data_IF_720891688749
#
_entry.id   IF_720891688749
#
_cell.length_a   1.000
_cell.length_b   1.000
_cell.length_c   1.000
_cell.angle_alpha   90.00
_cell.angle_beta   90.00
_cell.angle_gamma   90.00
#
_symmetry.space_group_name_H-M   'P 1'
#
loop_
_entity.id
_entity.type
_entity.pdbx_description
1 polymer ?
#
# COMPACT_ATOMS: atom_id res chain seq x y z
N UNK A 1 -23.89 57.53 3.36
CA UNK A 1 -25.08 56.75 3.01
C UNK A 1 -23.45 55.74 2.53
N UNK A 2 -23.56 54.76 3.75
CA UNK A 2 -22.48 53.75 3.06
C UNK A 2 -23.56 52.23 2.78
N UNK A 3 -23.51 51.78 1.94
CA UNK A 3 -23.70 50.15 1.04
C UNK A 3 -22.53 49.47 1.50
N UNK A 4 -23.19 48.31 2.77
CA UNK A 4 -22.26 47.09 2.66
C UNK A 4 -22.33 46.18 1.00
N UNK A 5 -21.13 45.63 0.77
CA UNK A 5 -20.89 44.98 0.16
C UNK A 5 -21.12 43.58 1.05
N UNK A 6 -22.10 43.06 0.00
CA UNK A 6 -22.28 41.45 1.01
C UNK A 6 -21.27 40.11 -0.46
N UNK A 7 -20.09 39.92 0.52
CA UNK A 7 -19.02 39.43 -0.40
C UNK A 7 -19.55 37.75 0.24
N UNK A 8 -20.67 37.54 -0.71
CA UNK A 8 -20.86 35.89 -0.53
C UNK A 8 -20.14 34.99 -0.86
N UNK A 9 -19.33 34.54 0.04
CA UNK A 9 -18.41 33.11 0.00
C UNK A 9 -19.04 31.61 -0.30
N UNK A 10 -19.33 31.67 -1.60
CA UNK A 10 -19.98 30.64 -2.21
C UNK A 10 -18.94 29.29 -2.00
N UNK A 11 -19.06 28.63 -0.81
CA UNK A 11 -18.58 27.37 -0.49
C UNK A 11 -18.83 26.45 -1.43
N UNK A 12 -17.98 26.09 -2.82
CA UNK A 12 -18.02 25.19 -3.69
C UNK A 12 -18.24 23.46 -2.83
N UNK A 13 -19.16 23.03 -2.23
CA UNK A 13 -18.87 21.58 -2.12
C UNK A 13 -19.43 20.73 -3.52
N UNK A 14 -17.79 20.47 -3.95
CA UNK A 14 -17.38 19.48 -4.67
C UNK A 14 -18.40 18.36 -4.05
N UNK A 15 -19.27 18.04 -4.65
CA UNK A 15 -19.73 16.27 -4.77
C UNK A 15 -19.28 15.17 -5.29
N UNK A 16 -18.58 14.67 -4.46
CA UNK A 16 -18.22 13.37 -5.08
C UNK A 16 -18.59 12.46 -6.26
N UNK A 17 -18.07 12.46 -7.33
CA UNK A 17 -18.52 11.63 -8.09
C UNK A 17 -19.22 10.31 -8.16
N UNK A 18 -19.99 9.73 -8.72
CA UNK A 18 -20.35 8.17 -8.40
C UNK A 18 -18.84 7.48 -8.95
N UNK A 19 -18.47 8.45 -10.05
CA UNK A 19 -16.63 7.28 -10.35
C UNK A 19 -15.56 7.78 -9.46
N UNK A 20 -15.57 8.90 -8.47
CA UNK A 20 -14.76 8.07 -7.83
C UNK A 20 -15.20 7.91 -6.58
N UNK A 21 -16.57 7.31 -6.33
CA UNK A 21 -16.80 6.23 -5.40
C UNK A 21 -16.55 4.53 -6.03
N UNK A 22 -16.15 4.66 -7.13
CA UNK A 22 -16.24 3.47 -7.65
C UNK A 22 -14.74 3.28 -7.59
N UNK A 23 -14.12 4.48 -8.45
CA UNK A 23 -12.49 4.05 -7.65
C UNK A 23 -12.07 3.79 -6.35
N UNK A 24 -12.57 4.60 -4.82
CA UNK A 24 -12.46 4.30 -3.81
C UNK A 24 -12.87 3.04 -3.79
N UNK A 25 -13.63 2.02 -3.98
CA UNK A 25 -14.27 0.76 -3.33
C UNK A 25 -12.94 -0.28 -3.93
N UNK A 26 -13.05 -0.44 -5.39
CA UNK A 26 -11.86 -0.87 -6.07
C UNK A 26 -10.88 -0.84 -5.00
N UNK A 27 -10.27 0.26 -4.85
CA UNK A 27 -8.77 0.87 -3.63
C UNK A 27 -9.00 -0.03 -2.26
N UNK A 28 -10.15 0.06 -1.99
CA UNK A 28 -10.41 -0.32 -0.47
C UNK A 28 -10.25 -2.46 -0.56
N UNK A 29 -10.93 -2.57 -1.71
CA UNK A 29 -10.74 -4.00 -2.14
C UNK A 29 -9.17 -4.26 -2.00
N UNK A 30 -8.70 -3.76 -3.03
CA UNK A 30 -7.32 -3.92 -3.39
C UNK A 30 -6.12 -3.98 -2.22
N UNK A 31 -6.64 -3.26 -1.32
CA UNK A 31 -5.86 -3.26 0.18
C UNK A 31 -6.54 -3.91 1.18
N UNK A 32 -7.63 -4.50 0.89
CA UNK A 32 -8.23 -5.31 1.68
C UNK A 32 -8.72 -5.08 3.15
N UNK A 33 -9.05 -3.41 2.91
CA UNK A 33 -10.22 -2.64 3.78
C UNK A 33 -11.70 -3.20 3.46
N UNK A 34 -11.84 -3.82 2.04
CA UNK A 34 -12.96 -4.22 1.73
C UNK A 34 -12.75 -5.66 1.49
N UNK A 35 -13.42 -6.79 2.60
CA UNK A 35 -12.92 -7.62 2.49
C UNK A 35 -13.70 -8.69 0.98
N UNK A 36 -13.06 -9.79 0.28
CA UNK A 36 -13.44 -11.12 -0.37
C UNK A 36 -14.26 -11.98 0.15
N UNK A 37 -13.67 -12.00 1.57
CA UNK A 37 -14.43 -13.39 2.20
C UNK A 37 -15.64 -13.10 2.88
N UNK A 38 -16.62 -14.28 3.40
CA UNK A 38 -17.93 -13.68 3.69
C UNK A 38 -18.06 -13.26 5.07
N UNK A 39 -16.76 -13.88 5.59
CA UNK A 39 -16.94 -13.32 7.06
C UNK A 39 -15.68 -11.84 7.52
N UNK A 40 -15.31 -11.23 6.40
CA UNK A 40 -14.28 -9.82 6.93
C UNK A 40 -15.09 -8.93 6.41
N UNK A 41 -15.04 -7.87 6.59
CA UNK A 41 -15.50 -6.31 6.55
C UNK A 41 -16.02 -6.50 5.33
N UNK A 42 -17.49 -5.69 4.77
CA UNK A 42 -18.19 -5.67 3.63
C UNK A 42 -18.54 -4.11 3.84
N UNK A 43 -18.54 -3.14 5.00
CA UNK A 43 -18.74 -2.08 4.98
C UNK A 43 -17.67 -0.58 4.31
N UNK A 44 -18.59 0.03 3.62
CA UNK A 44 -17.53 0.59 2.67
C UNK A 44 -17.89 1.48 3.43
N UNK A 45 -18.03 2.64 4.65
CA UNK A 45 -17.94 3.46 5.43
C UNK A 45 -16.94 3.24 6.34
N UNK A 46 -17.19 2.13 6.95
CA UNK A 46 -16.25 1.36 8.51
C UNK A 46 -14.65 1.09 7.22
N UNK A 47 -14.78 0.61 5.86
CA UNK A 47 -13.56 0.72 5.03
C UNK A 47 -12.89 1.58 4.66
N UNK A 48 -13.39 3.21 4.47
CA UNK A 48 -12.80 4.27 4.09
C UNK A 48 -12.28 4.91 5.79
N UNK A 49 -13.51 4.87 7.08
CA UNK A 49 -12.32 5.17 8.72
C UNK A 49 -10.89 4.47 8.30
N UNK A 50 -11.51 3.43 8.04
CA UNK A 50 -10.08 2.26 8.39
C UNK A 50 -8.77 2.90 7.76
N UNK A 51 -9.16 3.04 6.51
CA UNK A 51 -8.26 3.59 5.68
C UNK A 51 -7.17 5.46 6.15
N UNK A 52 -8.72 6.27 6.13
CA UNK A 52 -8.15 7.55 6.40
C UNK A 52 -7.13 7.36 7.93
N UNK A 53 -8.18 6.20 9.79
CA UNK A 53 -6.94 6.51 10.17
C UNK A 53 -5.81 5.55 9.98
N UNK A 54 -5.31 4.91 9.30
CA UNK A 54 -4.05 3.61 8.57
C UNK A 54 -3.00 5.28 7.71
N UNK A 55 -4.32 6.05 7.23
CA UNK A 55 -3.13 7.10 6.15
C UNK A 55 -2.68 8.18 7.29
N UNK A 56 -3.88 8.52 8.54
CA UNK A 56 -3.23 9.68 9.51
C UNK A 56 -4.33 10.82 8.84
N UNK A 57 -5.14 10.51 8.23
CA UNK A 57 -6.12 11.43 7.50
C UNK A 57 -7.55 11.98 8.68
N UNK A 58 -7.96 12.90 8.79
CA UNK A 58 -9.20 13.02 9.76
C UNK A 58 -10.02 11.56 9.43
N UNK A 59 -10.54 11.48 10.49
CA UNK A 59 -11.55 10.14 10.06
C UNK A 59 -12.95 10.49 10.08
N UNK A 60 -13.66 10.75 8.79
CA UNK A 60 -14.65 11.16 7.94
C UNK A 60 -15.98 10.08 7.77
N UNK A 61 -15.02 9.02 7.39
CA UNK A 61 -15.93 7.99 6.91
C UNK A 61 -16.48 8.29 5.13
N UNK A 62 -16.50 9.74 5.00
CA UNK A 62 -16.71 10.15 3.34
C UNK A 62 -15.41 9.97 2.77
N UNK A 63 -15.85 9.39 1.42
CA UNK A 63 -14.79 9.90 -0.22
C UNK A 63 -13.96 11.15 -0.19
N UNK A 64 -13.65 11.75 0.87
CA UNK A 64 -13.55 13.41 0.79
C UNK A 64 -12.49 13.89 0.04
N UNK A 65 -11.85 14.56 -0.55
CA UNK A 65 -10.80 15.14 -1.41
C UNK A 65 -9.74 14.31 -1.01
N UNK A 66 -9.49 14.93 0.38
CA UNK A 66 -8.04 14.45 0.76
C UNK A 66 -7.82 13.11 1.14
N UNK A 67 -8.86 11.99 0.95
CA UNK A 67 -9.30 10.64 0.80
C UNK A 67 -8.80 10.37 -0.56
N UNK A 68 -9.56 11.09 -1.69
CA UNK A 68 -8.76 10.76 -2.87
C UNK A 68 -7.77 11.13 -3.48
N UNK A 69 -7.36 12.26 -2.96
CA UNK A 69 -5.62 12.31 -3.05
C UNK A 69 -4.61 11.33 -2.53
N UNK A 70 -5.03 10.58 -1.51
CA UNK A 70 -4.02 10.08 -1.29
C UNK A 70 -4.48 8.44 -1.43
N UNK A 71 -5.06 8.07 -1.86
CA UNK A 71 -6.10 7.19 -2.57
C UNK A 71 -4.67 7.30 -4.12
N UNK A 72 -5.01 8.34 -4.51
CA UNK A 72 -4.10 8.28 -6.24
C UNK A 72 -2.44 8.50 -5.70
N UNK A 73 -2.34 8.51 -5.09
CA UNK A 73 -0.97 8.28 -4.83
C UNK A 73 -0.14 7.13 -4.92
N UNK A 74 0.85 6.88 -5.86
CA UNK A 74 1.40 5.83 -6.38
C UNK A 74 2.51 5.35 -5.22
N UNK A 75 1.73 3.73 -4.76
CA UNK A 75 2.26 2.89 -3.47
C UNK A 75 2.77 1.44 -4.01
N UNK A 76 3.14 0.82 -2.88
CA UNK A 76 3.37 -0.46 -2.61
C UNK A 76 2.17 -1.48 -2.87
N UNK A 77 2.06 -2.35 -3.97
CA UNK A 77 0.70 -3.15 -3.96
C UNK A 77 0.56 -3.97 -3.10
N UNK A 78 1.45 -4.35 -1.81
CA UNK A 78 0.89 -5.35 -0.77
C UNK A 78 -0.18 -5.29 0.15
N UNK A 79 -1.35 -5.57 0.09
CA UNK A 79 -2.53 -5.35 1.11
C UNK A 79 -2.06 -4.68 2.50
N UNK A 80 -2.82 -3.45 2.80
CA UNK A 80 -2.93 -2.56 4.03
C UNK A 80 -3.42 -4.04 5.42
N UNK A 81 -4.30 -4.39 5.42
CA UNK A 81 -5.07 -4.87 5.96
C UNK A 81 -5.05 -6.41 6.01
N UNK A 82 -4.72 -7.63 6.71
CA UNK A 82 -5.26 -9.00 6.62
C UNK A 82 -6.48 -9.71 6.55
N UNK A 83 -6.57 -9.79 5.42
CA UNK A 83 -7.67 -10.07 5.46
C UNK A 83 -9.30 -9.33 5.64
N UNK A 84 -9.09 -8.01 5.54
CA UNK A 84 -10.42 -7.30 5.90
C UNK A 84 -10.56 -7.13 7.59
N UNK A 85 -10.04 -8.05 8.26
CA UNK A 85 -9.92 -8.31 9.95
C UNK A 85 -8.81 -6.74 10.72
N UNK A 86 -9.74 -5.87 10.84
CA UNK A 86 -9.40 -4.94 11.60
C UNK A 86 -9.82 -5.26 13.30
N UNK A 87 -8.09 -6.00 13.36
CA UNK A 87 -8.10 -6.60 14.68
C UNK A 87 -7.59 -4.79 15.77
N UNK A 88 -7.75 -5.11 17.06
CA UNK A 88 -7.79 -3.89 17.81
C UNK A 88 -7.15 -4.16 18.56
N UNK A 89 -6.05 -5.55 18.85
CA UNK A 89 -4.70 -5.27 19.38
C UNK A 89 -3.63 -5.60 17.76
N UNK A 90 -2.84 -4.39 17.95
CA UNK A 90 -1.66 -4.45 16.92
C UNK A 90 -0.57 -5.64 18.34
N UNK A 91 -0.15 -6.69 17.26
CA UNK A 91 0.78 -6.95 17.32
C UNK A 91 1.89 -6.32 17.29
N UNK A 92 3.14 -6.63 18.50
CA UNK A 92 4.37 -5.61 18.35
C UNK A 92 5.22 -5.99 17.19
N UNK A 93 4.97 -6.91 16.57
CA UNK A 93 5.80 -7.22 15.05
C UNK A 93 4.72 -7.82 14.23
N UNK A 94 5.19 -7.71 13.21
CA UNK A 94 4.08 -8.21 12.10
C UNK A 94 5.09 -9.09 11.40
N UNK A 95 4.68 -10.14 11.52
CA UNK A 95 5.05 -11.33 10.99
C UNK A 95 4.64 -11.35 9.49
N UNK A 96 4.70 -11.08 8.34
CA UNK A 96 3.72 -11.14 7.64
C UNK A 96 4.56 -12.48 6.72
N UNK A 97 3.76 -13.19 6.99
CA UNK A 97 4.01 -14.86 6.31
C UNK A 97 4.79 -15.76 7.66
N UNK A 98 6.11 -15.99 7.30
CA UNK A 98 6.90 -16.87 8.28
C UNK A 98 8.31 -16.19 8.25
N UNK A 99 9.04 -16.36 9.19
CA UNK A 99 10.67 -16.04 9.19
C UNK A 99 11.25 -17.50 8.71
N UNK A 100 12.02 -16.81 7.55
CA UNK A 100 13.00 -17.94 7.03
C UNK A 100 13.79 -18.97 7.82
N UNK A 101 13.81 -19.88 7.72
CA UNK A 101 14.57 -21.24 8.49
C UNK A 101 16.30 -20.72 8.41
N UNK A 102 16.79 -20.15 7.58
CA UNK A 102 17.70 -20.16 7.09
C UNK A 102 17.90 -18.79 6.79
N UNK A 103 19.54 -18.61 6.66
CA UNK A 103 19.42 -16.78 6.97
C UNK A 103 20.95 -16.78 5.42
N UNK A 104 21.33 -17.39 5.04
CA UNK A 104 21.85 -17.23 3.42
C UNK A 104 20.58 -17.49 2.47
N UNK A 105 19.90 -16.54 1.71
CA UNK A 105 18.88 -16.27 0.62
C UNK A 105 19.94 -16.15 -0.57
N UNK A 106 19.16 -17.32 -1.68
CA UNK A 106 19.39 -16.74 -3.32
C UNK A 106 18.39 -16.40 -3.79
N UNK A 107 18.70 -15.22 -4.65
CA UNK A 107 17.42 -14.80 -5.63
C UNK A 107 18.06 -15.17 -7.15
N UNK A 108 16.93 -14.79 -7.90
CA UNK A 108 17.55 -14.54 -9.36
C UNK A 108 16.46 -13.24 -9.59
N UNK A 109 17.20 -12.61 -11.06
CA UNK A 109 17.44 -11.58 -11.17
C UNK A 109 16.78 -11.72 -12.99
N UNK A 110 15.76 -11.64 -13.33
CA UNK A 110 15.07 -11.28 -14.87
C UNK A 110 15.15 -10.00 -14.71
N UNK A 111 15.79 -9.63 -16.08
CA UNK A 111 15.97 -7.88 -16.33
C UNK A 111 14.93 -7.97 -17.63
N UNK A 112 14.17 -6.55 -16.96
CA UNK A 112 13.77 -5.83 -17.63
C UNK A 112 14.19 -4.64 -19.04
N UNK A 113 13.25 -4.05 -19.95
CA UNK A 113 13.91 -3.36 -20.92
C UNK A 113 14.30 -2.00 -20.74
N UNK A 114 13.75 -2.02 -19.64
CA UNK A 114 13.58 -0.05 -19.20
C UNK A 114 14.86 0.65 -18.81
N UNK A 115 15.74 -0.29 -18.44
CA UNK A 115 17.17 0.04 -18.05
C UNK A 115 18.42 -0.92 -18.32
N UNK A 116 19.43 -0.08 -18.02
CA UNK A 116 20.48 -1.29 -18.44
C UNK A 116 20.59 -2.24 -17.32
N UNK A 117 21.03 -3.38 -18.00
CA UNK A 117 21.27 -4.81 -17.27
C UNK A 117 21.72 -4.59 -15.88
N UNK A 118 23.69 -3.83 -15.84
CA UNK A 118 24.33 -3.32 -15.07
C UNK A 118 23.86 -2.25 -14.20
N UNK A 119 22.55 -2.01 -14.13
CA UNK A 119 22.16 -0.73 -13.09
C UNK A 119 21.33 -1.51 -12.79
N UNK A 120 20.43 -2.13 -12.98
CA UNK A 120 19.39 -3.06 -12.51
C UNK A 120 19.81 -4.42 -11.49
N UNK A 121 20.70 -4.86 -11.67
CA UNK A 121 21.86 -5.69 -10.99
C UNK A 121 22.15 -4.57 -9.99
N UNK A 122 22.83 -3.96 -9.91
CA UNK A 122 23.57 -2.64 -9.42
C UNK A 122 22.68 -2.35 -7.89
N UNK A 123 21.13 -1.86 -8.49
CA UNK A 123 20.14 -1.43 -7.48
C UNK A 123 19.65 -2.49 -6.80
N UNK A 124 19.36 -3.73 -7.34
CA UNK A 124 18.92 -4.58 -6.94
C UNK A 124 19.88 -5.52 -5.60
N UNK A 125 21.17 -5.21 -6.01
CA UNK A 125 22.13 -6.01 -5.13
C UNK A 125 22.38 -4.84 -3.55
N UNK A 126 22.40 -3.20 -3.86
CA UNK A 126 22.14 -2.43 -3.08
C UNK A 126 20.50 -2.56 -2.12
N UNK A 127 19.78 -2.72 -2.76
CA UNK A 127 18.73 -2.69 -1.95
C UNK A 127 18.62 -4.64 -0.76
N UNK A 128 19.05 -5.17 -1.14
CA UNK A 128 19.61 -6.48 -0.24
C UNK A 128 20.59 -6.18 0.81
N UNK A 129 21.64 -5.39 0.09
CA UNK A 129 22.73 -5.42 1.09
C UNK A 129 21.88 -4.40 2.28
N UNK A 130 21.42 -3.05 1.94
CA UNK A 130 20.31 -2.49 2.86
C UNK A 130 20.07 -3.40 4.42
N UNK A 131 19.33 -4.59 3.78
CA UNK A 131 18.51 -5.61 4.98
C UNK A 131 20.03 -6.38 5.45
N UNK A 132 21.02 -7.03 4.82
CA UNK A 132 21.80 -7.81 5.29
C UNK A 132 23.10 -6.74 6.23
N UNK A 133 22.90 -5.37 6.14
CA UNK A 133 23.66 -4.20 6.87
C UNK A 133 23.07 -4.21 8.18
N UNK A 134 22.03 -4.87 8.38
CA UNK A 134 21.04 -4.73 10.05
C UNK A 134 20.72 -6.40 10.26
N UNK A 135 20.71 -6.92 10.02
CA UNK A 135 20.61 -8.84 10.42
C UNK A 135 21.62 -9.95 9.92
N UNK A 136 21.07 -10.73 10.04
CA UNK A 136 22.18 -12.11 9.82
C UNK A 136 21.77 -12.83 8.50
N UNK A 137 21.22 -11.76 7.77
CA UNK A 137 20.75 -11.86 6.64
C UNK A 137 21.40 -11.91 5.27
N UNK A 138 22.26 -12.64 4.30
CA UNK A 138 23.07 -12.84 3.50
C UNK A 138 22.84 -13.16 2.35
N UNK A 139 23.15 -12.85 1.01
CA UNK A 139 22.18 -13.00 -0.17
C UNK A 139 23.29 -13.22 -1.40
N UNK A 140 22.75 -14.03 -2.39
CA UNK A 140 24.17 -14.66 -3.67
C UNK A 140 23.06 -14.50 -4.60
N UNK A 141 23.37 -14.16 -5.94
CA UNK A 141 22.82 -14.32 -7.08
C UNK A 141 22.64 -15.80 -7.79
N UNK A 142 21.80 -16.46 -8.22
CA UNK A 142 21.71 -17.56 -8.87
C UNK A 142 21.37 -17.50 -10.33
N UNK A 143 21.45 -18.28 -11.27
CA UNK A 143 20.81 -18.11 -12.48
C UNK A 143 19.72 -19.17 -12.61
N UNK A 144 19.43 -20.49 -12.12
CA UNK A 144 18.35 -21.01 -11.92
C UNK A 144 17.19 -20.56 -11.00
N UNK A 145 16.53 -19.81 -12.41
CA UNK A 145 15.16 -19.31 -10.99
C UNK A 145 14.09 -20.46 -10.48
N UNK A 146 14.72 -21.73 -10.29
CA UNK A 146 13.66 -22.79 -9.71
C UNK A 146 14.61 -23.05 -8.46
N UNK A 147 15.49 -22.96 -8.43
CA UNK A 147 16.33 -22.78 -6.77
C UNK A 147 16.65 -20.97 -6.08
N UNK A 148 15.73 -20.44 -6.64
CA UNK A 148 16.08 -19.38 -6.06
C UNK A 148 14.79 -18.77 -4.99
N UNK A 149 15.46 -18.92 -3.57
CA UNK A 149 14.22 -17.89 -2.52
C UNK A 149 13.79 -16.80 -2.99
N UNK A 150 14.60 -16.02 -3.72
CA UNK A 150 13.55 -14.73 -4.15
C UNK A 150 13.81 -14.35 -5.46
N UNK A 151 12.42 -14.92 -5.69
CA UNK A 151 12.96 -14.50 -7.47
C UNK A 151 11.95 -12.93 -8.37
N UNK A 152 12.62 -12.45 -8.52
CA UNK A 152 12.09 -10.64 -9.14
C UNK A 152 12.25 -11.03 -10.59
N UNK A 153 10.94 -10.43 -11.10
CA UNK A 153 10.64 -10.79 -12.37
C UNK A 153 10.39 -9.45 -13.03
#
# INVERSE_FOLDING_TARGET
MMYPTLLVLFVAFVAVSARDEDEAYKYLQSYHYISSTRSGNHDFTTAVRHFQQFMNLPVTGDVDRATLNMMRKPRCGVPDVEDGTFKTRKRRFSVFGSKWSKTHLTYYLQHGQDLPRATQERVIERALQYWSEVSPLTFSRIGDPNQADLKMR
#
